data_IF_583286731428
#
_entry.id   IF_583286731428
#
_cell.length_a   1.000
_cell.length_b   1.000
_cell.length_c   1.000
_cell.angle_alpha   90.00
_cell.angle_beta   90.00
_cell.angle_gamma   90.00
#
_symmetry.space_group_name_H-M   'P 1'
#
loop_
_entity.id
_entity.type
_entity.pdbx_description
1 polymer ?
#
# COMPACT_ATOMS: atom_id res chain seq x y z
N UNK A 1 -48.24 118.67 -14.00
CA UNK A 1 -47.82 117.28 -14.67
C UNK A 1 -46.56 117.03 -14.34
N UNK A 2 -46.60 116.28 -13.22
CA UNK A 2 -45.24 115.70 -12.39
C UNK A 2 -44.51 114.56 -12.92
N UNK A 3 -43.32 114.41 -13.75
CA UNK A 3 -42.65 113.41 -13.73
C UNK A 3 -42.04 112.26 -12.97
N UNK A 4 -42.30 111.00 -12.62
CA UNK A 4 -41.65 110.23 -11.57
C UNK A 4 -40.63 110.36 -12.07
N UNK A 5 -39.37 111.00 -10.88
CA UNK A 5 -38.66 110.06 -10.63
C UNK A 5 -38.20 108.75 -9.98
N UNK A 6 -37.16 108.35 -9.82
CA UNK A 6 -36.64 107.30 -9.24
C UNK A 6 -36.83 105.77 -9.37
N UNK A 7 -37.13 105.00 -10.29
CA UNK A 7 -36.50 103.60 -10.35
C UNK A 7 -34.78 103.32 -10.33
N UNK A 8 -34.39 103.81 -9.77
CA UNK A 8 -32.82 103.52 -9.88
C UNK A 8 -31.99 102.97 -8.95
N UNK A 9 -33.29 102.85 -7.52
CA UNK A 9 -32.33 102.42 -6.54
C UNK A 9 -32.86 100.99 -5.88
N UNK A 10 -33.68 100.23 -6.11
CA UNK A 10 -34.82 99.28 -6.12
C UNK A 10 -33.95 97.88 -6.67
N UNK A 11 -32.62 98.11 -7.71
CA UNK A 11 -31.97 97.02 -8.54
C UNK A 11 -31.01 96.87 -8.06
N UNK A 12 -30.33 97.04 -7.15
CA UNK A 12 -28.71 96.72 -6.29
C UNK A 12 -29.49 96.02 -5.16
N UNK A 13 -29.90 96.22 -4.37
CA UNK A 13 -30.61 94.65 -3.28
C UNK A 13 -31.01 94.11 -3.97
N UNK A 14 -32.10 94.00 -5.01
CA UNK A 14 -32.43 92.82 -5.65
C UNK A 14 -31.59 91.80 -6.12
N UNK A 15 -30.32 92.12 -6.66
CA UNK A 15 -29.00 91.51 -7.25
C UNK A 15 -28.18 91.13 -6.14
N UNK A 16 -28.30 91.87 -5.14
CA UNK A 16 -27.04 91.23 -3.78
C UNK A 16 -27.99 90.08 -3.02
N UNK A 17 -29.55 90.05 -2.78
CA UNK A 17 -30.25 89.07 -2.48
C UNK A 17 -30.10 88.09 -3.95
N UNK A 18 -30.10 87.56 -4.98
CA UNK A 18 -30.20 86.60 -5.92
C UNK A 18 -28.61 86.13 -5.46
N UNK A 19 -27.59 86.82 -5.44
CA UNK A 19 -25.93 86.41 -5.05
C UNK A 19 -25.97 85.44 -4.01
N UNK A 20 -26.97 86.36 -3.08
CA UNK A 20 -27.15 85.04 -1.35
C UNK A 20 -27.77 83.98 -1.88
N UNK A 21 -29.08 83.93 -2.49
CA UNK A 21 -29.51 82.63 -3.20
C UNK A 21 -28.77 81.68 -3.89
N UNK A 22 -28.42 82.37 -4.86
CA UNK A 22 -27.42 81.75 -5.39
C UNK A 22 -25.81 80.79 -4.59
N UNK A 23 -25.52 81.75 -3.80
CA UNK A 23 -24.54 80.94 -3.00
C UNK A 23 -24.96 80.28 -2.37
N UNK A 24 -26.30 79.89 -1.50
CA UNK A 24 -26.75 79.25 -0.33
C UNK A 24 -27.60 78.15 -1.08
N UNK A 25 -27.94 78.14 -2.66
CA UNK A 25 -27.89 76.94 -3.32
C UNK A 25 -27.10 76.78 -3.88
N UNK A 26 -25.90 77.04 -3.99
CA UNK A 26 -24.81 76.47 -4.31
C UNK A 26 -23.80 75.59 -2.99
N UNK A 27 -23.86 76.14 -2.25
CA UNK A 27 -23.56 75.19 -0.56
C UNK A 27 -24.00 74.70 -0.51
N UNK A 28 -25.49 74.30 -0.77
CA UNK A 28 -26.87 73.34 -0.20
C UNK A 28 -26.13 71.38 -1.21
N UNK A 29 -26.18 72.37 -2.31
CA UNK A 29 -25.80 71.43 -3.48
C UNK A 29 -24.47 71.03 -3.69
N UNK A 30 -23.39 71.57 -3.20
CA UNK A 30 -22.08 71.42 -2.61
C UNK A 30 -22.09 69.61 -1.73
N UNK A 31 -23.09 70.18 -0.69
CA UNK A 31 -22.80 69.78 0.77
C UNK A 31 -23.41 68.18 0.53
N UNK A 32 -24.88 68.43 -0.64
CA UNK A 32 -25.19 66.84 -0.90
C UNK A 32 -23.99 66.14 -1.74
N UNK A 33 -23.16 67.01 -2.39
CA UNK A 33 -22.91 65.98 -3.46
C UNK A 33 -21.53 65.53 -2.69
N UNK A 34 -20.80 66.40 -1.78
CA UNK A 34 -19.92 65.92 -0.71
C UNK A 34 -20.57 64.99 0.11
N UNK A 35 -21.77 64.68 0.76
CA UNK A 35 -22.71 63.92 1.54
C UNK A 35 -22.29 61.75 0.52
N UNK A 36 -23.35 62.78 -0.68
CA UNK A 36 -23.05 61.56 -1.32
C UNK A 36 -21.78 60.47 -1.86
N UNK A 37 -20.84 61.62 -2.14
CA UNK A 37 -19.49 60.90 -2.50
C UNK A 37 -19.05 60.27 -1.28
N UNK A 38 -18.98 60.64 -0.44
CA UNK A 38 -18.69 59.92 1.28
C UNK A 38 -19.74 58.52 1.44
N UNK A 39 -20.48 58.68 1.23
CA UNK A 39 -21.16 57.38 1.29
C UNK A 39 -20.94 56.59 0.24
N UNK A 40 -20.53 57.15 -1.20
CA UNK A 40 -20.16 55.50 -2.02
C UNK A 40 -18.84 55.29 -1.89
N UNK A 41 -17.96 55.99 -1.19
CA UNK A 41 -17.01 55.67 -0.68
C UNK A 41 -16.72 54.85 0.47
N UNK A 42 -17.88 54.85 1.48
CA UNK A 42 -18.44 53.76 2.30
C UNK A 42 -18.66 52.90 1.79
N UNK A 43 -19.57 52.31 0.74
CA UNK A 43 -19.94 51.29 -0.36
C UNK A 43 -18.53 50.79 -1.05
N UNK A 44 -18.11 51.32 -1.42
CA UNK A 44 -17.10 50.92 -2.69
C UNK A 44 -15.99 50.27 -1.01
N UNK A 45 -15.45 50.84 -0.14
CA UNK A 45 -14.63 50.56 1.13
C UNK A 45 -15.19 48.96 1.29
N UNK A 46 -16.52 49.25 1.83
CA UNK A 46 -17.35 48.03 2.49
C UNK A 46 -17.09 46.78 1.16
N UNK A 47 -17.42 46.79 -0.01
CA UNK A 47 -17.35 45.96 -1.08
C UNK A 47 -15.78 45.57 -1.17
N UNK A 48 -15.26 46.81 -1.17
CA UNK A 48 -13.28 45.90 -1.30
C UNK A 48 -12.89 45.02 0.00
N UNK A 49 -13.66 45.11 0.89
CA UNK A 49 -13.13 44.52 2.32
C UNK A 49 -13.85 42.84 2.33
N UNK A 50 -15.17 42.95 1.94
CA UNK A 50 -15.81 42.12 1.42
C UNK A 50 -15.17 40.69 0.46
N UNK A 51 -15.05 41.69 -0.79
CA UNK A 51 -13.98 41.18 -1.49
C UNK A 51 -12.61 40.17 -0.92
N UNK A 52 -12.22 41.10 -0.55
CA UNK A 52 -10.78 40.56 0.25
C UNK A 52 -10.96 39.58 1.06
N UNK A 53 -11.66 39.39 1.84
CA UNK A 53 -12.43 38.09 2.98
C UNK A 53 -12.39 37.27 1.99
N UNK A 54 -13.71 37.34 0.78
CA UNK A 54 -13.98 35.93 -0.28
C UNK A 54 -12.94 35.64 -0.97
N UNK A 55 -11.68 36.30 -1.42
CA UNK A 55 -10.66 35.85 -2.01
C UNK A 55 -9.69 35.07 -0.97
N UNK A 56 -9.54 35.51 0.48
CA UNK A 56 -8.68 34.88 1.02
C UNK A 56 -9.67 33.76 1.75
N UNK A 57 -11.06 33.43 1.67
CA UNK A 57 -11.65 31.99 1.90
C UNK A 57 -11.76 31.46 0.73
N UNK A 58 -11.49 31.79 -0.28
CA UNK A 58 -11.36 31.09 -1.82
C UNK A 58 -9.83 30.37 -1.54
N UNK A 59 -8.63 31.08 -1.07
CA UNK A 59 -7.30 30.81 -0.85
C UNK A 59 -7.21 29.83 0.14
N UNK A 60 -8.00 29.19 0.86
CA UNK A 60 -7.78 28.31 1.61
C UNK A 60 -8.55 27.57 1.53
N UNK A 61 -9.61 27.36 0.52
CA UNK A 61 -10.21 26.55 0.03
C UNK A 61 -9.29 25.73 -0.92
N UNK A 62 -8.77 26.17 -1.87
CA UNK A 62 -8.08 26.25 -2.29
C UNK A 62 -7.20 25.34 -1.64
N UNK A 63 -5.99 25.94 -1.19
CA UNK A 63 -5.24 25.16 -0.39
C UNK A 63 -5.41 24.04 0.35
N UNK A 64 -6.53 23.52 0.85
CA UNK A 64 -7.21 22.65 1.13
C UNK A 64 -7.51 21.59 -0.02
N UNK A 65 -7.96 21.89 -0.88
CA UNK A 65 -8.07 20.74 -1.88
C UNK A 65 -6.94 20.62 -2.78
N UNK A 66 -5.91 21.35 -2.39
CA UNK A 66 -4.10 20.80 -3.50
C UNK A 66 -3.45 19.72 -2.28
N UNK A 67 -3.94 20.36 -1.06
CA UNK A 67 -3.47 19.11 -0.14
C UNK A 67 -4.32 17.82 -0.20
N UNK A 68 -5.67 17.58 -0.26
CA UNK A 68 -6.19 16.58 -0.46
C UNK A 68 -5.83 15.72 -1.59
N UNK A 69 -5.34 16.69 -3.28
CA UNK A 69 -5.24 15.94 -4.06
C UNK A 69 -3.80 15.51 -4.06
N UNK A 70 -2.84 15.91 -3.48
CA UNK A 70 -1.77 15.30 -3.43
C UNK A 70 -1.47 14.25 -2.29
N UNK A 71 -2.10 14.34 -1.51
CA UNK A 71 -2.57 12.52 -0.47
C UNK A 71 -3.37 12.34 -1.60
N UNK A 72 -4.50 12.18 -2.53
CA UNK A 72 -4.71 11.19 -3.40
C UNK A 72 -3.36 10.97 -4.39
N UNK A 73 -2.99 11.51 -5.14
CA UNK A 73 -1.59 11.47 -6.21
C UNK A 73 -0.03 10.69 -5.29
N UNK A 74 -0.15 10.29 -3.61
CA UNK A 74 0.71 9.56 -3.20
C UNK A 74 0.46 8.47 -2.93
N UNK A 75 -1.12 8.56 -2.73
CA UNK A 75 -1.40 7.54 -2.47
C UNK A 75 -1.84 6.50 -4.02
N UNK A 76 -2.14 7.02 -5.52
CA UNK A 76 -1.80 6.55 -6.72
C UNK A 76 -1.01 6.13 -6.69
N UNK A 77 0.22 6.65 -6.46
CA UNK A 77 1.67 5.99 -6.51
C UNK A 77 2.13 4.79 -5.54
N UNK A 78 1.62 4.77 -4.77
CA UNK A 78 2.10 3.81 -3.60
C UNK A 78 0.95 2.50 -4.50
N UNK A 79 -0.01 2.70 -4.98
CA UNK A 79 -0.85 1.45 -5.41
C UNK A 79 -0.04 0.76 -6.60
N UNK A 80 0.27 2.32 -7.60
CA UNK A 80 1.21 1.90 -8.69
C UNK A 80 2.34 0.81 -8.51
N UNK A 81 3.50 1.32 -7.54
CA UNK A 81 3.70 0.56 -7.29
C UNK A 81 4.07 -0.72 -6.53
N UNK A 82 3.02 -0.73 -5.98
CA UNK A 82 2.55 -2.36 -5.22
C UNK A 82 1.99 -3.36 -6.48
N UNK A 83 1.02 -2.82 -7.53
CA UNK A 83 0.66 -3.36 -8.46
C UNK A 83 1.79 -4.09 -9.74
N UNK A 84 3.23 -2.99 -9.89
CA UNK A 84 4.17 -3.79 -10.48
C UNK A 84 5.14 -4.77 -9.62
N UNK A 85 5.42 -4.27 -8.54
CA UNK A 85 5.50 -5.76 -7.53
C UNK A 85 4.47 -6.71 -7.83
N UNK A 86 3.74 -6.79 -7.48
CA UNK A 86 2.77 -8.13 -7.76
C UNK A 86 2.90 -8.83 -8.70
N UNK A 87 2.76 -7.89 -10.17
CA UNK A 87 2.76 -8.27 -11.24
C UNK A 87 4.45 -9.06 -11.66
N UNK A 88 5.48 -8.40 -10.91
CA UNK A 88 7.31 -9.13 -10.67
C UNK A 88 6.76 -10.12 -10.11
N UNK A 89 6.38 -10.75 -8.81
CA UNK A 89 5.86 -11.65 -8.25
C UNK A 89 4.78 -13.06 -9.34
N UNK A 90 4.62 -12.30 -9.66
CA UNK A 90 3.64 -13.57 -10.41
C UNK A 90 4.38 -13.95 -11.66
N UNK A 91 5.14 -12.80 -12.64
CA UNK A 91 5.94 -13.58 -13.53
C UNK A 91 7.00 -14.34 -13.08
N UNK A 92 7.15 -14.24 -11.68
CA UNK A 92 8.44 -15.36 -11.23
C UNK A 92 8.01 -16.52 -10.99
N UNK A 93 6.77 -16.40 -10.68
CA UNK A 93 5.78 -17.61 -10.01
C UNK A 93 5.62 -18.81 -11.26
N UNK A 94 5.30 -17.71 -12.51
CA UNK A 94 5.20 -18.65 -13.62
C UNK A 94 6.11 -19.41 -14.50
N UNK A 95 7.25 -18.83 -14.06
CA UNK A 95 8.69 -19.25 -14.24
C UNK A 95 8.92 -20.75 -13.69
N UNK A 96 8.91 -20.60 -12.42
CA UNK A 96 9.01 -21.42 -11.34
C UNK A 96 8.34 -22.20 -11.47
N UNK A 97 7.13 -22.08 -11.92
CA UNK A 97 5.96 -23.26 -12.41
C UNK A 97 6.28 -24.03 -13.46
N UNK A 98 6.67 -23.15 -14.60
CA UNK A 98 7.26 -23.68 -15.73
C UNK A 98 8.38 -24.57 -15.88
N UNK A 99 9.73 -24.46 -15.12
CA UNK A 99 10.61 -25.20 -15.00
C UNK A 99 9.96 -26.34 -14.16
N UNK A 100 9.44 -26.14 -12.84
CA UNK A 100 9.42 -27.62 -12.23
C UNK A 100 8.09 -28.04 -13.34
N UNK A 101 7.34 -27.82 -14.05
CA UNK A 101 6.24 -28.95 -15.77
C UNK A 101 7.66 -29.57 -16.17
N UNK A 102 9.26 -29.15 -16.27
CA UNK A 102 9.34 -29.21 -17.43
C UNK A 102 10.93 -30.37 -16.56
N UNK A 103 10.54 -29.88 -15.48
CA UNK A 103 11.46 -31.32 -14.51
C UNK A 103 10.88 -32.40 -14.39
N UNK A 104 9.39 -32.28 -13.80
CA UNK A 104 8.55 -33.21 -13.88
C UNK A 104 8.66 -34.28 -15.27
N UNK A 105 8.19 -33.50 -16.68
CA UNK A 105 8.43 -34.09 -17.31
C UNK A 105 9.69 -35.17 -18.13
N UNK A 106 10.71 -34.01 -17.93
CA UNK A 106 12.11 -35.31 -17.17
C UNK A 106 11.89 -36.40 -16.85
N UNK A 107 11.72 -36.56 -15.91
CA UNK A 107 11.71 -37.63 -14.70
C UNK A 107 10.76 -38.28 -15.09
N UNK A 108 9.61 -37.55 -15.45
CA UNK A 108 8.28 -39.33 -15.99
C UNK A 108 9.27 -39.78 -17.35
N UNK A 109 9.86 -39.02 -18.46
CA UNK A 109 10.25 -39.27 -19.22
C UNK A 109 11.51 -40.44 -18.88
N UNK A 110 11.96 -40.36 -18.45
CA UNK A 110 13.30 -41.16 -17.39
C UNK A 110 12.96 -42.48 -16.55
N UNK A 111 11.95 -42.42 -16.19
CA UNK A 111 10.91 -43.37 -15.33
C UNK A 111 10.53 -44.52 -16.57
N UNK A 112 9.93 -43.71 -17.78
CA UNK A 112 9.29 -44.31 -18.62
C UNK A 112 10.32 -45.18 -19.38
N UNK A 113 11.63 -44.72 -19.67
CA UNK A 113 12.71 -45.06 -20.19
C UNK A 113 13.54 -46.16 -19.35
N UNK A 114 13.29 -46.42 -18.42
CA UNK A 114 14.12 -47.20 -17.22
C UNK A 114 13.24 -48.13 -16.95
N UNK A 115 11.95 -48.30 -16.74
CA UNK A 115 10.56 -49.14 -16.82
C UNK A 115 11.01 -50.37 -17.84
N UNK A 116 10.81 -49.48 -18.97
CA UNK A 116 10.80 -50.23 -20.52
C UNK A 116 12.17 -50.77 -20.78
N UNK A 117 13.43 -50.19 -20.21
CA UNK A 117 14.63 -51.03 -20.10
C UNK A 117 14.34 -52.22 -19.20
N UNK A 118 14.07 -52.38 -18.02
CA UNK A 118 14.07 -53.11 -17.16
C UNK A 118 12.73 -54.50 -17.74
N UNK A 119 11.65 -54.24 -18.07
CA UNK A 119 10.95 -54.94 -19.01
C UNK A 119 11.55 -55.86 -20.11
N UNK A 120 12.29 -54.74 -20.79
CA UNK A 120 13.43 -55.98 -22.07
C UNK A 120 14.04 -56.82 -21.71
N UNK A 121 14.95 -56.36 -20.09
CA UNK A 121 15.95 -56.83 -19.88
C UNK A 121 15.33 -58.32 -18.85
N UNK A 122 14.21 -58.50 -18.76
CA UNK A 122 13.49 -59.31 -17.63
C UNK A 122 13.21 -60.19 -19.18
N UNK A 123 11.90 -59.64 -20.27
CA UNK A 123 11.88 -60.48 -21.04
C UNK A 123 12.95 -61.82 -21.90
N UNK A 124 14.14 -60.71 -21.82
CA UNK A 124 15.59 -61.47 -22.44
C UNK A 124 15.85 -62.77 -21.65
N UNK A 125 15.80 -62.66 -19.98
CA UNK A 125 16.02 -63.27 -19.02
C UNK A 125 15.22 -64.57 -18.82
N UNK A 126 14.25 -64.20 -19.13
CA UNK A 126 12.68 -65.17 -19.19
C UNK A 126 13.24 -66.20 -20.22
N UNK A 127 13.64 -65.69 -21.98
CA UNK A 127 13.93 -66.50 -22.94
C UNK A 127 15.29 -67.24 -22.58
N UNK A 128 16.25 -66.87 -21.91
CA UNK A 128 17.28 -67.57 -21.91
C UNK A 128 16.87 -68.90 -20.83
N UNK A 129 16.11 -68.52 -19.53
CA UNK A 129 15.45 -69.35 -18.91
C UNK A 129 15.18 -70.70 -19.73
N UNK A 130 14.33 -70.04 -20.28
CA UNK A 130 13.55 -71.22 -21.61
C UNK A 130 14.34 -72.07 -22.39
N UNK A 131 15.63 -71.52 -22.76
CA UNK A 131 16.74 -71.58 -24.15
C UNK A 131 17.14 -73.26 -22.89
N UNK A 132 17.63 -72.11 -21.30
CA UNK A 132 18.45 -73.71 -20.82
C UNK A 132 17.61 -74.85 -20.10
N UNK A 133 16.48 -74.48 -20.16
CA UNK A 133 15.19 -75.61 -19.97
C UNK A 133 15.15 -76.79 -21.10
N UNK A 134 15.20 -76.34 -22.04
CA UNK A 134 15.42 -76.97 -23.43
C UNK A 134 16.46 -77.74 -23.24
N UNK A 135 17.53 -77.01 -23.01
CA UNK A 135 18.93 -77.65 -23.34
C UNK A 135 19.05 -79.00 -22.85
N UNK A 136 18.78 -78.58 -21.16
CA UNK A 136 18.69 -79.80 -20.07
C UNK A 136 17.89 -80.46 -20.39
N UNK A 137 16.50 -80.54 -21.26
CA UNK A 137 15.67 -81.85 -21.24
C UNK A 137 16.15 -82.41 -22.53
N UNK A 138 17.09 -81.65 -23.43
CA UNK A 138 17.34 -82.34 -24.45
C UNK A 138 18.44 -83.44 -24.42
N UNK A 139 19.82 -82.71 -23.10
CA UNK A 139 20.33 -83.51 -22.59
C UNK A 139 20.15 -84.95 -21.68
N UNK A 140 18.99 -84.40 -21.01
CA UNK A 140 18.35 -85.60 -20.33
C UNK A 140 17.91 -86.83 -21.50
N UNK A 141 17.17 -86.22 -22.25
CA UNK A 141 16.90 -87.26 -23.37
C UNK A 141 17.70 -88.03 -24.01
N UNK A 142 19.04 -87.55 -24.53
CA UNK A 142 20.17 -87.68 -25.07
C UNK A 142 20.98 -89.12 -23.81
N UNK A 143 20.85 -88.68 -22.61
CA UNK A 143 21.46 -89.87 -22.02
C UNK A 143 20.26 -91.02 -21.75
N UNK A 144 19.26 -90.84 -21.90
CA UNK A 144 18.48 -91.97 -21.24
C UNK A 144 18.47 -92.69 -22.59
N UNK A 145 19.39 -92.29 -24.06
CA UNK A 145 19.63 -93.41 -24.97
C UNK A 145 20.78 -94.15 -24.75
N UNK A 146 21.83 -93.48 -23.65
CA UNK A 146 23.24 -94.06 -23.89
C UNK A 146 23.36 -94.29 -22.14
N UNK A 147 23.15 -95.83 -21.96
CA UNK A 147 22.54 -96.44 -20.40
C UNK A 147 24.27 -95.91 -19.77
N UNK A 148 23.58 -96.32 -18.29
CA UNK A 148 23.99 -96.76 -17.31
C UNK A 148 25.69 -96.07 -16.86
N UNK A 149 26.13 -95.47 -16.15
CA UNK A 149 27.38 -95.63 -15.24
C UNK A 149 27.28 -94.74 -14.13
N UNK A 150 27.10 -95.80 -12.78
CA UNK A 150 27.12 -95.23 -11.61
C UNK A 150 28.82 -94.48 -11.17
N UNK A 151 29.00 -93.99 -9.97
CA UNK A 151 29.75 -93.92 -9.16
C UNK A 151 29.76 -93.00 -8.01
N UNK A 152 29.28 -93.08 -6.93
CA UNK A 152 29.55 -91.70 -5.92
C UNK A 152 30.34 -91.22 -5.50
N UNK A 153 30.57 -90.04 -4.62
CA UNK A 153 31.07 -89.00 -3.77
C UNK A 153 30.79 -87.54 -4.22
N UNK A 154 30.87 -86.60 -3.36
CA UNK A 154 31.72 -86.30 -1.99
C UNK A 154 31.66 -84.96 -1.37
N UNK A 155 31.22 -84.77 -0.45
CA UNK A 155 31.27 -83.54 0.05
C UNK A 155 32.06 -82.60 0.09
N UNK A 156 31.52 -81.02 -0.32
CA UNK A 156 32.65 -80.17 -0.44
C UNK A 156 31.38 -79.17 0.15
N UNK A 157 31.34 -78.39 1.37
CA UNK A 157 31.09 -76.99 1.78
C UNK A 157 31.92 -75.74 0.93
N UNK A 158 31.05 -74.98 0.48
CA UNK A 158 31.72 -73.39 0.46
C UNK A 158 31.07 -72.55 1.02
N UNK A 159 31.99 -71.71 1.99
CA UNK A 159 30.98 -70.61 2.99
C UNK A 159 31.30 -69.36 1.84
N UNK A 160 30.26 -68.72 0.81
CA UNK A 160 30.67 -67.55 0.26
C UNK A 160 29.68 -66.70 -0.19
N UNK A 161 29.17 -66.56 1.36
CA UNK A 161 28.40 -65.41 1.61
C UNK A 161 28.86 -64.12 2.69
N UNK A 162 29.44 -64.08 2.61
CA UNK A 162 29.91 -63.15 3.69
C UNK A 162 30.73 -61.77 2.85
N UNK A 163 31.32 -62.11 1.63
CA UNK A 163 31.45 -60.69 0.58
C UNK A 163 30.40 -60.00 0.57
N UNK A 164 29.33 -60.27 -0.65
CA UNK A 164 28.56 -59.53 -0.85
C UNK A 164 27.58 -58.67 0.15
N UNK A 165 27.52 -59.06 1.83
CA UNK A 165 26.60 -58.54 2.40
C UNK A 165 27.83 -57.34 3.36
N UNK A 166 29.08 -57.60 3.14
CA UNK A 166 29.82 -56.07 3.44
C UNK A 166 29.87 -55.38 2.67
N UNK A 167 29.90 -55.18 1.46
CA UNK A 167 29.56 -54.30 0.04
C UNK A 167 27.86 -53.52 0.24
N UNK A 168 27.00 -54.23 0.57
CA UNK A 168 26.05 -53.64 1.15
C UNK A 168 25.43 -52.96 2.51
N UNK A 169 26.27 -53.75 3.45
CA UNK A 169 26.50 -53.09 4.47
C UNK A 169 27.20 -51.33 4.25
N UNK A 170 28.36 -51.34 4.07
CA UNK A 170 29.10 -50.10 3.35
C UNK A 170 28.24 -49.13 2.91
N UNK A 171 27.39 -49.47 1.90
CA UNK A 171 26.76 -48.47 0.74
C UNK A 171 25.34 -48.25 1.40
N UNK A 172 25.07 -48.91 2.61
CA UNK A 172 23.49 -48.53 3.73
C UNK A 172 24.35 -47.56 4.61
N UNK A 173 25.53 -48.08 5.25
CA UNK A 173 25.77 -46.69 6.26
C UNK A 173 26.54 -45.56 5.19
N UNK A 174 26.64 -45.35 3.96
CA UNK A 174 27.11 -44.48 3.12
C UNK A 174 25.84 -43.49 2.60
N UNK A 175 24.96 -43.82 2.80
CA UNK A 175 23.70 -43.24 2.31
C UNK A 175 22.80 -43.11 3.72
N UNK A 176 23.24 -43.61 5.08
CA UNK A 176 22.71 -42.98 6.33
C UNK A 176 23.69 -41.75 6.66
N UNK A 177 24.82 -41.90 5.97
CA UNK A 177 25.86 -40.40 6.86
C UNK A 177 24.90 -39.36 5.53
N UNK A 178 24.75 -39.94 4.27
CA UNK A 178 24.63 -38.42 3.27
C UNK A 178 22.88 -38.09 3.58
N UNK A 179 22.20 -38.70 3.95
CA UNK A 179 20.75 -37.94 4.42
C UNK A 179 20.71 -37.45 6.16
N UNK A 180 21.82 -38.24 7.26
CA UNK A 180 21.89 -37.46 8.06
C UNK A 180 22.70 -35.63 7.98
N UNK A 181 23.50 -35.95 7.17
CA UNK A 181 24.48 -34.21 6.81
C UNK A 181 23.16 -33.46 6.16
N UNK A 182 22.12 -34.13 5.11
CA UNK A 182 21.23 -33.80 4.35
C UNK A 182 19.99 -32.77 5.42
N UNK A 183 19.34 -33.67 6.57
CA UNK A 183 18.75 -33.64 7.90
C UNK A 183 19.46 -32.18 8.50
N UNK A 184 20.73 -32.26 8.96
CA UNK A 184 21.27 -31.23 9.83
C UNK A 184 21.46 -29.87 9.28
N UNK A 185 21.37 -29.70 7.54
CA UNK A 185 21.38 -28.78 7.16
C UNK A 185 20.14 -28.34 6.94
N UNK A 186 19.05 -28.96 6.58
CA UNK A 186 17.64 -28.79 6.35
C UNK A 186 16.73 -27.99 8.38
N UNK A 187 17.45 -28.42 9.28
CA UNK A 187 17.32 -28.37 10.69
C UNK A 187 18.41 -26.89 10.41
N UNK A 188 19.22 -26.85 10.44
CA UNK A 188 19.75 -25.40 10.38
C UNK A 188 18.88 -24.35 9.53
N UNK A 189 18.03 -24.37 8.46
CA UNK A 189 17.69 -23.75 7.64
C UNK A 189 16.83 -23.41 8.40
N UNK A 190 16.00 -24.22 8.84
CA UNK A 190 14.40 -24.40 9.34
C UNK A 190 14.42 -23.46 10.55
N UNK A 191 15.34 -23.64 11.72
CA UNK A 191 15.63 -22.96 12.77
C UNK A 191 15.97 -21.04 12.14
N UNK A 192 16.59 -20.66 10.92
CA UNK A 192 16.88 -19.60 10.60
C UNK A 192 15.42 -19.16 10.37
N UNK A 193 14.57 -19.28 9.45
CA UNK A 193 13.27 -19.19 9.08
C UNK A 193 12.66 -18.96 9.98
N UNK A 194 12.58 -19.93 11.33
CA UNK A 194 12.03 -19.23 12.23
C UNK A 194 12.26 -18.47 13.11
N UNK A 195 13.07 -17.53 13.15
CA UNK A 195 13.89 -16.78 13.46
C UNK A 195 13.58 -15.24 13.19
N UNK A 196 14.06 -15.67 11.41
CA UNK A 196 12.83 -14.32 10.35
C UNK A 196 11.95 -14.40 10.93
N UNK A 197 10.53 -15.35 10.87
CA UNK A 197 8.98 -15.38 11.41
C UNK A 197 8.92 -14.88 12.01
N UNK A 198 9.73 -15.42 13.33
CA UNK A 198 9.80 -14.05 14.53
C UNK A 198 9.71 -13.31 15.08
N UNK A 199 10.73 -12.20 13.98
CA UNK A 199 11.28 -10.86 13.59
C UNK A 199 10.43 -10.13 12.54
N UNK A 200 9.96 -10.87 11.86
CA UNK A 200 8.98 -10.17 10.66
C UNK A 200 7.64 -9.82 11.92
N UNK A 201 7.18 -11.04 12.67
CA UNK A 201 6.02 -10.64 13.43
C UNK A 201 6.57 -9.93 14.33
N UNK A 202 7.54 -9.23 15.16
CA UNK A 202 7.77 -8.32 16.18
C UNK A 202 7.60 -6.83 15.05
N UNK A 203 7.98 -6.30 13.61
CA UNK A 203 7.75 -5.80 13.12
C UNK A 203 6.29 -5.61 12.85
N UNK A 204 5.82 -6.26 12.54
CA UNK A 204 4.12 -6.22 12.37
C UNK A 204 3.55 -5.52 13.27
N UNK A 205 3.56 -6.32 14.65
CA UNK A 205 3.06 -6.06 16.02
C UNK A 205 3.85 -4.15 16.24
N UNK A 206 4.89 -3.56 15.89
CA UNK A 206 5.25 -2.42 15.67
C UNK A 206 4.76 -1.29 14.64
N UNK A 207 4.77 -1.81 13.40
CA UNK A 207 3.99 -0.85 12.63
C UNK A 207 2.28 -1.09 13.02
N UNK A 208 1.50 -2.14 13.56
CA UNK A 208 0.23 -2.34 13.95
C UNK A 208 0.25 -0.93 15.08
N UNK A 209 0.96 -1.02 16.03
CA UNK A 209 1.27 0.12 17.22
C UNK A 209 1.51 1.33 16.44
N UNK A 210 2.29 2.03 15.73
CA UNK A 210 2.31 3.29 15.17
C UNK A 210 0.73 3.49 14.71
N UNK A 211 0.32 2.59 13.85
CA UNK A 211 -1.10 2.77 13.08
C UNK A 211 -1.84 3.62 14.00
N UNK A 212 -1.79 2.40 15.01
CA UNK A 212 -2.85 3.11 16.47
C UNK A 212 -2.74 4.49 16.90
N UNK A 213 -1.66 4.87 17.55
CA UNK A 213 -0.87 6.46 17.65
C UNK A 213 -1.02 7.30 16.68
N UNK A 214 -1.12 6.62 15.19
CA UNK A 214 -1.46 7.73 14.02
C UNK A 214 -2.74 8.02 14.31
N UNK A 215 -3.61 6.89 14.46
CA UNK A 215 -5.10 7.05 14.26
C UNK A 215 -5.52 8.13 15.33
N UNK A 216 -5.05 7.85 16.89
CA UNK A 216 -5.13 8.29 17.94
C UNK A 216 -4.82 10.60 17.93
N UNK A 217 -3.51 10.15 17.16
CA UNK A 217 -3.15 11.47 16.96
C UNK A 217 -4.45 12.37 15.76
N UNK A 218 -4.43 11.57 14.66
CA UNK A 218 -5.90 12.55 13.82
C UNK A 218 -6.89 12.74 14.64
N UNK A 219 -7.32 11.37 15.61
CA UNK A 219 -8.76 11.93 16.04
C UNK A 219 -8.31 13.18 16.84
N UNK A 220 -7.27 13.28 17.85
CA UNK A 220 -7.17 14.49 18.79
C UNK A 220 -7.17 15.59 18.05
N UNK A 221 -6.40 15.75 16.89
CA UNK A 221 -6.41 16.71 16.28
C UNK A 221 -8.01 17.07 15.41
N UNK A 222 -8.75 16.48 14.87
CA UNK A 222 -9.67 16.86 14.74
C UNK A 222 -10.85 17.12 15.51
N UNK A 223 -10.88 17.03 17.08
CA UNK A 223 -11.43 16.83 18.36
C UNK A 223 -10.76 18.73 18.31
N UNK A 224 -9.19 18.96 18.46
CA UNK A 224 -8.81 20.28 18.55
C UNK A 224 -9.78 21.27 17.91
N UNK A 225 -9.47 20.71 16.25
CA UNK A 225 -10.43 21.49 15.08
C UNK A 225 -11.64 21.83 15.39
N UNK A 226 -12.44 21.15 15.67
CA UNK A 226 -14.26 20.94 16.52
C UNK A 226 -14.23 21.89 17.80
N UNK A 227 -13.03 21.96 18.36
CA UNK A 227 -12.90 22.84 19.57
C UNK A 227 -12.34 24.32 19.55
N UNK A 228 -11.86 24.82 18.56
CA UNK A 228 -11.52 26.12 18.13
C UNK A 228 -12.90 26.77 17.46
N UNK A 229 -13.12 25.68 16.52
CA UNK A 229 -14.58 26.57 15.76
C UNK A 229 -15.50 26.94 16.53
N UNK A 230 -16.07 26.26 17.55
CA UNK A 230 -17.21 25.84 18.43
C UNK A 230 -16.73 27.33 19.37
N UNK A 231 -15.29 27.50 20.24
CA UNK A 231 -14.96 28.83 20.82
C UNK A 231 -14.41 30.17 19.50
N UNK A 232 -14.59 29.84 18.77
CA UNK A 232 -15.14 30.95 17.53
C UNK A 232 -16.43 31.53 17.70
N UNK A 233 -17.65 30.43 17.61
CA UNK A 233 -18.46 30.94 17.20
C UNK A 233 -19.16 31.39 18.52
N UNK A 234 -18.71 30.57 19.20
CA UNK A 234 -19.37 31.34 20.78
C UNK A 234 -18.64 32.66 21.26
N UNK A 235 -17.48 33.18 20.85
CA UNK A 235 -17.00 34.59 20.74
C UNK A 235 -18.09 35.20 19.47
N UNK A 236 -18.16 34.62 18.55
CA UNK A 236 -19.18 35.69 17.56
C UNK A 236 -20.33 35.60 18.09
N UNK A 237 -21.32 35.01 19.11
CA UNK A 237 -22.32 34.87 19.31
C UNK A 237 -22.25 35.90 20.86
N UNK A 238 -21.38 36.09 21.52
CA UNK A 238 -21.57 36.91 22.69
C UNK A 238 -20.96 38.21 22.56
N UNK A 239 -20.04 38.35 21.22
CA UNK A 239 -20.41 39.73 20.79
C UNK A 239 -20.75 41.11 20.53
N UNK A 240 -21.49 41.64 21.18
CA UNK A 240 -22.50 42.65 20.97
C UNK A 240 -22.05 43.22 19.35
N UNK A 241 -23.09 43.27 18.93
CA UNK A 241 -23.20 44.22 17.66
C UNK A 241 -22.70 45.30 17.46
N UNK A 242 -23.54 46.05 18.66
CA UNK A 242 -23.01 47.41 18.45
C UNK A 242 -21.91 48.38 19.21
N UNK A 243 -21.27 47.45 19.65
CA UNK A 243 -19.96 47.89 20.40
C UNK A 243 -18.87 46.60 20.17
N UNK A 244 -18.79 45.72 20.05
CA UNK A 244 -17.71 44.57 19.05
C UNK A 244 -17.63 44.13 20.77
N UNK A 245 -17.91 44.65 21.96
CA UNK A 245 -17.49 43.89 23.45
C UNK A 245 -18.21 42.69 23.59
N UNK A 246 -17.17 41.68 23.76
CA UNK A 246 -17.82 40.23 24.17
C UNK A 246 -18.24 40.25 25.41
N UNK A 247 -18.91 39.67 25.60
CA UNK A 247 -19.85 39.47 26.74
C UNK A 247 -19.82 38.30 27.53
N UNK A 248 -19.08 37.24 27.39
CA UNK A 248 -19.00 36.12 27.67
C UNK A 248 -18.16 36.05 28.99
N UNK A 249 -18.93 35.08 30.47
CA UNK A 249 -18.16 35.51 31.52
C UNK A 249 -17.05 34.60 31.11
N UNK A 250 -15.74 35.52 31.89
CA UNK A 250 -14.56 34.49 31.71
C UNK A 250 -14.58 33.16 32.18
N UNK A 251 -14.32 32.18 31.52
CA UNK A 251 -13.75 30.94 31.90
C UNK A 251 -12.11 31.08 31.57
N UNK A 252 -11.77 31.28 33.03
CA UNK A 252 -10.19 31.71 33.50
C UNK A 252 -10.49 30.18 33.48
N UNK A 253 -9.76 29.23 32.41
CA UNK A 253 -8.80 27.90 32.76
C UNK A 253 -8.01 28.58 33.47
N UNK A 254 -8.24 28.35 34.73
CA UNK A 254 -6.98 27.79 35.73
C UNK A 254 -5.84 26.78 34.78
N UNK A 255 -4.83 27.23 34.31
CA UNK A 255 -3.65 26.87 33.94
C UNK A 255 -3.06 26.07 35.51
N UNK A 256 -3.30 25.06 35.36
CA UNK A 256 -3.09 24.57 37.07
C UNK A 256 -1.15 24.78 36.74
N UNK A 257 -0.26 25.42 37.56
CA UNK A 257 0.81 25.14 37.91
C UNK A 257 0.87 24.13 39.06
N UNK A 258 2.22 23.25 38.84
CA UNK A 258 2.47 22.43 39.39
C UNK A 258 2.21 20.85 39.21
#
# INVERSE_FOLDING_TARGET
>A
MAAPASAAGSETPKKLLSIIRDFASEKSHGERRVCDLRRRLADVRAASDAAAAELDAAKRARELAEQELRGSQAQAAIAAATIQALEATISRLQEEISKVGTDLDAIKSKGDSERDDFISQMLDMNAKIRQFQQMVSLELAEYNHSGLQSTEGQHVGDKTETVESEGILKSLTDKVSRIDAEVQLLEGEYKKDLLDYDKVRQELADIQAKRALMEAVMGETELAKVHASLVEELQRRYTCPGCGVNNMPGLELEEGAD
#
